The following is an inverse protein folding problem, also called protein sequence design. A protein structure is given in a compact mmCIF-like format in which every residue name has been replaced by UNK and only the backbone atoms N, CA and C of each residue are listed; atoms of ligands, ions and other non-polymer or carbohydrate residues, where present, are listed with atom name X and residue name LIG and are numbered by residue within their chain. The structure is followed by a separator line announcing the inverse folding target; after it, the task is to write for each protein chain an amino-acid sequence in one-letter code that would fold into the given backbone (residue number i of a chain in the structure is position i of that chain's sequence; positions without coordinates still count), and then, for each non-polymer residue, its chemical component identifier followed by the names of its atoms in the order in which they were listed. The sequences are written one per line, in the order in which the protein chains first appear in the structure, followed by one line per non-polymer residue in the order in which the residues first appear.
data_IF_066870514184
#
_entry.id   IF_066870514184
#
_cell.length_a   1.000
_cell.length_b   1.000
_cell.length_c   1.000
_cell.angle_alpha   90.00
_cell.angle_beta   90.00
_cell.angle_gamma   90.00
#
_symmetry.space_group_name_H-M   'P 1'
#
loop_
_entity.id
_entity.type
_entity.pdbx_description
1 polymer ?
#
# COMPACT_ATOMS: atom_id res chain seq x y z
N UNK A 1 7.70 -19.54 13.31
CA UNK A 1 6.83 -20.16 11.63
C UNK A 1 6.32 -18.59 11.53
N UNK A 2 6.38 -18.22 10.22
CA UNK A 2 6.14 -17.23 9.33
C UNK A 2 4.38 -18.21 8.33
N UNK A 3 3.27 -17.46 8.27
CA UNK A 3 2.13 -18.40 7.61
C UNK A 3 1.63 -19.45 8.94
N UNK A 4 1.46 -18.86 9.59
CA UNK A 4 0.90 -20.24 11.09
C UNK A 4 -0.88 -19.99 10.84
N UNK A 5 -1.34 -21.15 10.96
CA UNK A 5 -3.19 -21.12 10.84
C UNK A 5 -3.58 -19.89 11.05
N UNK A 6 -3.02 -19.42 12.25
CA UNK A 6 -4.23 -18.08 13.03
C UNK A 6 -4.32 -17.09 11.93
N UNK A 7 -3.18 -17.14 11.15
CA UNK A 7 -2.86 -15.10 10.07
C UNK A 7 -3.86 -15.70 8.69
N UNK A 8 -4.13 -14.61 8.61
CA UNK A 8 -5.05 -14.46 7.40
C UNK A 8 -3.47 -14.66 6.21
N UNK A 9 -4.45 -15.78 5.11
CA UNK A 9 -3.35 -16.02 3.67
C UNK A 9 -4.28 -14.90 2.29
N UNK A 10 -2.88 -14.48 2.05
CA UNK A 10 -3.44 -13.55 0.90
C UNK A 10 -3.34 -14.20 -0.16
N UNK A 11 -2.74 -15.52 -0.22
CA UNK A 11 -2.72 -16.26 -1.16
C UNK A 11 -3.36 -17.63 -0.68
N UNK A 12 -3.55 -19.05 -1.93
CA UNK A 12 -4.08 -20.13 -1.61
C UNK A 12 -3.49 -20.69 -0.67
N UNK A 13 -3.22 -21.71 0.47
CA UNK A 13 -2.68 -22.45 1.30
C UNK A 13 -1.68 -23.16 0.88
N UNK A 14 -1.82 -23.62 -0.11
CA UNK A 14 -1.06 -24.45 -1.14
C UNK A 14 0.11 -23.44 -1.80
N UNK A 15 -0.39 -22.45 -2.66
CA UNK A 15 1.07 -21.30 -2.48
C UNK A 15 1.32 -21.05 -1.72
N UNK A 16 0.94 -20.22 -0.41
CA UNK A 16 1.88 -19.95 0.51
C UNK A 16 3.19 -21.11 1.09
N UNK A 17 2.42 -22.81 1.53
CA UNK A 17 3.28 -23.68 1.83
C UNK A 17 4.30 -23.46 0.61
N UNK A 18 4.38 -23.67 -0.30
CA UNK A 18 5.54 -23.80 -1.51
C UNK A 18 6.44 -22.95 -1.37
N UNK A 19 5.76 -21.78 -0.55
CA UNK A 19 6.35 -20.24 -0.74
C UNK A 19 6.94 -20.32 0.45
N UNK A 20 6.96 -20.77 1.77
CA UNK A 20 7.29 -20.53 3.18
C UNK A 20 8.17 -19.38 3.47
N UNK A 21 9.23 -19.63 2.60
CA UNK A 21 10.94 -18.78 2.62
C UNK A 21 10.35 -17.31 1.84
N UNK A 22 9.38 -16.92 1.97
CA UNK A 22 9.29 -15.14 1.60
C UNK A 22 10.31 -14.49 2.15
N UNK A 23 11.12 -13.85 0.98
CA UNK A 23 12.10 -12.96 1.47
C UNK A 23 11.31 -11.64 1.68
N UNK A 24 12.47 -10.55 2.38
CA UNK A 24 12.19 -9.43 2.55
C UNK A 24 12.72 -8.93 1.26
N UNK A 25 11.92 -7.83 0.51
CA UNK A 25 13.00 -7.23 -0.48
C UNK A 25 13.20 -6.20 -0.07
N UNK A 26 14.18 -5.24 -0.24
CA UNK A 26 14.54 -3.70 -0.06
C UNK A 26 14.81 -2.91 -1.41
N UNK A 27 13.90 -1.93 -1.12
CA UNK A 27 13.92 -1.15 -2.55
C UNK A 27 14.52 0.18 -2.48
N UNK A 28 15.48 0.19 -1.70
CA UNK A 28 16.59 1.82 -1.13
C UNK A 28 16.76 2.19 -2.12
N UNK A 29 16.57 4.06 -2.43
CA UNK A 29 17.10 4.44 -3.16
C UNK A 29 16.60 4.53 -4.69
N UNK A 30 15.64 3.19 -5.02
CA UNK A 30 15.37 3.63 -6.48
C UNK A 30 14.81 4.77 -6.74
N UNK A 31 15.19 4.95 -8.26
CA UNK A 31 14.79 6.09 -8.67
C UNK A 31 13.49 5.56 -9.69
N UNK A 32 12.52 6.06 -10.53
CA UNK A 32 11.80 6.00 -11.30
C UNK A 32 12.77 4.99 -12.71
N UNK A 33 13.22 5.65 -13.28
CA UNK A 33 14.38 5.41 -14.44
C UNK A 33 15.08 4.09 -14.09
N UNK A 34 15.17 3.50 -12.98
CA UNK A 34 15.96 2.16 -12.37
C UNK A 34 14.72 0.99 -12.53
N UNK A 35 13.53 0.99 -12.39
CA UNK A 35 12.52 0.62 -12.61
C UNK A 35 12.36 -0.71 -13.29
N UNK A 36 12.25 -0.15 -15.03
CA UNK A 36 12.62 -0.91 -16.36
C UNK A 36 13.70 -2.08 -15.73
N UNK A 37 14.78 -1.71 -15.65
CA UNK A 37 16.15 -2.75 -15.19
C UNK A 37 15.29 -3.87 -13.98
N UNK A 38 14.55 -3.88 -13.33
CA UNK A 38 14.20 -5.02 -12.26
C UNK A 38 12.78 -5.77 -12.88
N UNK A 39 13.16 -6.91 -13.12
CA UNK A 39 12.24 -8.00 -13.16
C UNK A 39 11.88 -9.15 -12.56
N UNK A 40 10.98 -9.98 -12.84
CA UNK A 40 10.83 -11.31 -12.08
C UNK A 40 12.29 -12.64 -11.76
N UNK A 41 13.26 -12.24 -11.99
CA UNK A 41 14.28 -13.18 -12.18
C UNK A 41 14.75 -13.52 -10.47
N UNK A 42 14.32 -12.50 -9.79
CA UNK A 42 14.97 -13.17 -8.54
C UNK A 42 13.76 -14.38 -8.05
N UNK A 43 12.64 -14.82 -8.58
CA UNK A 43 11.96 -15.79 -7.95
C UNK A 43 12.85 -17.00 -8.21
N UNK A 44 14.03 -17.14 -9.07
CA UNK A 44 14.07 -18.19 -9.51
C UNK A 44 15.60 -18.67 -8.87
N UNK A 45 16.27 -17.07 -8.68
CA UNK A 45 17.31 -17.02 -7.31
C UNK A 45 16.88 -17.48 -6.40
N UNK A 46 15.98 -17.47 -5.60
CA UNK A 46 15.81 -18.05 -4.03
C UNK A 46 14.67 -18.84 -4.00
N UNK A 47 14.32 -19.53 -5.43
CA UNK A 47 13.39 -20.73 -5.50
C UNK A 47 11.96 -20.34 -4.83
N UNK A 48 11.64 -19.29 -4.57
CA UNK A 48 9.83 -18.75 -4.12
C UNK A 48 9.77 -17.96 -5.11
N UNK A 49 7.90 -17.94 -5.16
CA UNK A 49 7.23 -17.13 -6.14
C UNK A 49 6.67 -16.17 -5.24
N UNK A 50 6.77 -16.14 -3.85
CA UNK A 50 6.55 -15.31 -2.63
C UNK A 50 7.46 -14.49 -2.35
N UNK A 51 6.99 -12.94 -1.90
CA UNK A 51 8.03 -11.88 -1.65
C UNK A 51 7.39 -10.79 -1.03
N UNK A 52 7.94 -10.51 0.38
CA UNK A 52 7.15 -9.27 0.68
C UNK A 52 7.96 -8.27 1.18
N UNK A 53 7.63 -7.00 1.34
CA UNK A 53 8.64 -6.12 1.43
C UNK A 53 8.01 -4.85 1.83
N UNK A 54 8.62 -3.92 1.87
CA UNK A 54 8.50 -2.29 1.45
C UNK A 54 7.66 -1.34 2.39
N UNK A 55 7.12 -2.22 3.52
CA UNK A 55 5.95 -1.64 4.89
C UNK A 55 7.56 -0.62 5.78
N UNK A 56 7.16 0.75 5.94
CA UNK A 56 7.33 1.76 6.33
C UNK A 56 8.99 2.23 5.59
N UNK A 57 9.16 2.32 4.60
CA UNK A 57 10.40 2.65 3.94
C UNK A 57 9.60 3.43 3.01
N UNK A 58 10.95 4.66 3.13
CA UNK A 58 11.02 5.38 1.91
C UNK A 58 11.61 5.17 0.69
N UNK A 59 10.79 6.03 -0.43
CA UNK A 59 10.61 5.78 -2.08
C UNK A 59 10.77 6.69 -2.66
N UNK A 60 11.36 6.78 -3.72
CA UNK A 60 11.40 7.75 -4.71
C UNK A 60 10.93 7.80 -5.95
N UNK A 61 10.26 6.08 -6.92
CA UNK A 61 10.16 6.06 -7.74
C UNK A 61 8.91 6.65 -8.40
N UNK A 62 7.84 6.93 -7.73
CA UNK A 62 6.95 7.11 -7.86
C UNK A 62 6.55 8.55 -8.61
N UNK A 63 7.48 9.10 -8.98
CA UNK A 63 7.99 9.75 -9.82
C UNK A 63 9.00 10.76 -10.56
N UNK A 64 9.21 11.01 -12.04
CA UNK A 64 10.22 10.87 -12.61
C UNK A 64 11.28 12.08 -12.56
N UNK A 65 10.64 12.98 -11.50
CA UNK A 65 11.22 14.41 -11.34
C UNK A 65 11.84 13.87 -10.18
N UNK A 66 11.94 13.20 -9.17
CA UNK A 66 12.30 12.60 -8.22
C UNK A 66 13.06 11.90 -7.72
N UNK A 67 14.77 12.53 -7.24
CA UNK A 67 15.66 11.60 -7.02
C UNK A 67 15.50 11.40 -5.45
N UNK A 68 15.61 12.30 -5.02
CA UNK A 68 15.23 12.10 -3.34
C UNK A 68 14.14 11.55 -2.56
N UNK A 69 14.21 10.48 -1.94
CA UNK A 69 12.90 9.61 -1.41
C UNK A 69 12.02 10.39 -0.45
N UNK A 70 11.32 10.58 -1.52
CA UNK A 70 9.99 12.02 -1.34
C UNK A 70 8.54 11.19 -0.92
N UNK A 71 8.47 9.72 -0.60
CA UNK A 71 7.30 8.86 -0.34
C UNK A 71 7.44 8.18 0.26
N UNK A 72 6.77 8.17 1.73
CA UNK A 72 6.52 6.88 2.36
C UNK A 72 5.90 6.13 2.14
N UNK A 73 6.13 4.74 1.78
CA UNK A 73 5.50 3.53 2.03
C UNK A 73 4.89 2.83 3.20
N UNK A 74 3.31 3.01 2.79
CA UNK A 74 2.96 2.37 4.37
C UNK A 74 1.94 1.35 4.07
N UNK A 75 2.34 0.57 3.14
CA UNK A 75 1.50 -0.85 2.70
C UNK A 75 2.71 -1.85 3.18
N UNK A 76 2.23 -2.97 3.18
CA UNK A 76 3.44 -4.07 2.67
C UNK A 76 3.21 -4.55 1.33
N UNK A 77 3.91 -4.84 0.29
CA UNK A 77 4.17 -5.05 -1.23
C UNK A 77 4.50 -6.28 -0.82
N UNK A 78 3.43 -7.62 -1.55
CA UNK A 78 3.65 -9.00 -1.35
C UNK A 78 3.65 -9.74 -3.36
N UNK A 79 4.75 -9.55 -3.44
CA UNK A 79 5.00 -10.20 -4.87
C UNK A 79 4.58 -11.24 -5.35
N UNK A 80 3.87 -11.91 -6.48
CA UNK A 80 3.67 -13.04 -6.47
C UNK A 80 3.90 -13.15 -8.31
N UNK A 81 3.29 -14.15 -9.00
CA UNK A 81 3.01 -14.28 -10.10
C UNK A 81 2.24 -13.46 -11.16
N UNK A 82 1.67 -13.11 -12.35
CA UNK A 82 1.13 -12.30 -13.04
C UNK A 82 -0.27 -12.83 -12.49
N UNK A 83 -1.57 -12.13 -11.99
CA UNK A 83 -3.00 -12.64 -12.06
C UNK A 83 -3.05 -14.00 -11.13
N UNK A 84 -1.99 -14.03 -10.05
CA UNK A 84 -2.34 -14.42 -9.04
C UNK A 84 -3.49 -14.11 -7.88
N UNK A 85 -4.16 -15.23 -7.87
CA UNK A 85 -5.67 -14.99 -6.80
C UNK A 85 -5.47 -14.50 -5.97
N UNK A 86 -6.07 -12.99 -5.38
CA UNK A 86 -5.67 -12.96 -4.10
C UNK A 86 -6.77 -13.11 -3.55
N UNK A 87 -6.90 -13.65 -1.96
CA UNK A 87 -7.84 -14.15 -1.69
C UNK A 87 -8.19 -13.20 0.11
N UNK A 88 -9.28 -13.30 0.37
CA UNK A 88 -10.00 -12.27 1.48
C UNK A 88 -9.02 -13.55 2.70
N UNK A 89 -8.91 -12.76 3.60
CA UNK A 89 -8.23 -13.02 4.66
C UNK A 89 -8.98 -13.57 6.01
N UNK A 90 -10.32 -12.36 6.35
CA UNK A 90 -11.09 -13.06 7.00
C UNK A 90 -12.50 -13.08 6.56
N UNK A 91 -13.65 -12.84 6.83
CA UNK A 91 -15.08 -12.94 6.85
C UNK A 91 -15.01 -11.39 6.53
N UNK A 92 -15.88 -10.56 6.08
CA UNK A 92 -15.71 -9.16 6.32
C UNK A 92 -16.36 -8.67 5.24
N UNK A 93 -16.34 -7.88 4.64
CA UNK A 93 -17.50 -6.47 3.69
C UNK A 93 -16.20 -6.14 2.43
N UNK A 94 -16.81 -6.19 1.10
CA UNK A 94 -16.40 -5.79 -0.13
C UNK A 94 -16.97 -4.62 -0.16
N UNK A 95 -16.20 -3.07 0.22
CA UNK A 95 -16.90 -2.00 -0.04
C UNK A 95 -16.93 -1.43 -0.98
N UNK A 96 -15.97 -1.79 -2.28
CA UNK A 96 -15.77 -0.72 -2.93
C UNK A 96 -14.33 -1.91 -3.90
N UNK A 97 -14.50 -1.86 -5.33
CA UNK A 97 -13.55 -1.73 -6.32
C UNK A 97 -13.50 -1.01 -7.90
N UNK A 98 -12.85 -0.04 -7.78
CA UNK A 98 -12.59 0.65 -8.41
C UNK A 98 -10.87 1.07 -9.30
N UNK A 99 -10.68 1.41 -10.44
CA UNK A 99 -9.86 1.59 -11.11
C UNK A 99 -9.91 3.39 -11.47
N UNK A 100 -8.27 3.80 -11.47
CA UNK A 100 -8.61 5.30 -12.08
C UNK A 100 -7.79 4.98 -13.17
N UNK A 101 -8.45 5.67 -14.71
CA UNK A 101 -7.51 5.16 -15.98
C UNK A 101 -6.16 5.79 -15.78
N UNK A 102 -4.74 5.06 -15.76
CA UNK A 102 -3.88 5.41 -15.92
C UNK A 102 -3.29 5.91 -17.15
N UNK A 103 -2.40 6.93 -17.98
CA UNK A 103 -2.34 7.47 -18.75
C UNK A 103 -0.75 7.00 -19.34
N UNK A 104 0.12 6.68 -17.62
CA UNK A 104 1.35 6.34 -18.26
C UNK A 104 2.14 5.33 -17.23
N UNK A 105 3.15 4.46 -17.39
CA UNK A 105 3.52 3.40 -16.82
C UNK A 105 4.42 4.09 -15.39
N UNK A 106 3.96 3.09 -14.59
CA UNK A 106 4.51 3.66 -12.97
C UNK A 106 4.40 5.00 -12.60
N UNK A 107 3.05 5.32 -13.13
CA UNK A 107 2.19 6.30 -12.00
C UNK A 107 1.36 5.79 -11.16
N UNK A 108 0.43 4.78 -11.77
CA UNK A 108 -0.71 4.41 -11.22
C UNK A 108 -0.74 3.26 -10.02
N UNK A 109 -1.69 3.09 -9.60
CA UNK A 109 -2.34 2.34 -8.01
C UNK A 109 -2.73 0.99 -8.78
N UNK A 110 -3.35 1.00 -10.19
CA UNK A 110 -3.71 0.27 -10.87
C UNK A 110 -5.15 0.26 -10.15
N UNK A 111 -5.77 -1.56 -10.25
CA UNK A 111 -7.22 -1.38 -9.36
C UNK A 111 -7.23 -1.50 -8.00
N UNK A 112 -8.04 -0.75 -7.42
CA UNK A 112 -8.38 -1.27 -6.02
C UNK A 112 -9.58 -2.04 -5.62
N UNK A 113 -9.31 -2.46 -5.03
CA UNK A 113 -10.16 -3.44 -3.80
C UNK A 113 -10.36 -3.07 -1.80
N UNK A 114 -11.52 -2.14 -1.68
CA UNK A 114 -11.21 -2.25 -0.06
C UNK A 114 -11.94 -3.30 0.55
N UNK A 115 -11.61 -3.67 1.56
CA UNK A 115 -12.22 -4.17 2.75
C UNK A 115 -12.75 -3.83 3.38
N UNK A 116 -13.39 -4.25 4.25
CA UNK A 116 -13.97 -3.75 5.75
C UNK A 116 -14.13 -4.91 6.68
N UNK A 117 -13.24 -5.18 7.56
CA UNK A 117 -13.78 -6.14 8.51
C UNK A 117 -14.03 -5.91 9.99
N UNK A 118 -14.85 -6.23 11.01
CA UNK A 118 -14.92 -6.22 12.19
C UNK A 118 -13.93 -6.61 12.99
N UNK A 119 -13.27 -5.87 13.95
CA UNK A 119 -12.34 -6.05 14.71
C UNK A 119 -12.16 -7.65 15.19
N UNK A 120 -13.14 -8.21 15.89
CA UNK A 120 -13.47 -9.47 16.46
C UNK A 120 -13.50 -10.90 15.41
N UNK A 121 -13.47 -10.18 14.48
CA UNK A 121 -13.34 -11.56 12.81
C UNK A 121 -11.77 -11.86 12.74
N UNK A 122 -11.11 -10.69 13.19
CA UNK A 122 -9.47 -10.62 13.13
C UNK A 122 -8.80 -11.79 14.06
N UNK A 123 -8.05 -12.33 13.59
CA UNK A 123 -7.76 -13.28 14.66
C UNK A 123 -6.59 -12.90 15.12
N UNK A 124 -7.10 -11.76 16.15
CA UNK A 124 -5.51 -11.17 17.08
C UNK A 124 -5.80 -11.54 18.63
N UNK A 125 -4.63 -11.92 19.12
CA UNK A 125 -4.91 -11.80 20.51
C UNK A 125 -5.49 -10.58 21.39
N UNK A 126 -5.98 -10.67 22.62
CA UNK A 126 -6.54 -9.71 23.51
C UNK A 126 -5.74 -8.91 23.58
N UNK A 127 -4.42 -8.95 23.31
CA UNK A 127 -3.13 -7.98 24.03
C UNK A 127 -2.68 -7.23 22.87
N UNK A 128 -2.16 -7.97 21.42
CA UNK A 128 -2.64 -7.78 19.69
C UNK A 128 -3.54 -6.88 20.12
N UNK A 129 -4.93 -6.89 20.38
CA UNK A 129 -6.28 -6.03 19.67
C UNK A 129 -5.84 -4.63 20.44
N UNK A 130 -5.37 -4.99 22.03
CA UNK A 130 -4.85 -3.32 22.53
C UNK A 130 -3.43 -2.60 22.37
N UNK A 131 -2.86 -3.36 21.36
CA UNK A 131 -1.87 -2.60 21.09
C UNK A 131 -2.22 -2.03 19.70
N UNK A 132 -2.60 -2.82 19.31
CA UNK A 132 -2.98 -2.18 17.06
C UNK A 132 -4.17 -1.80 17.29
N UNK A 133 -5.48 -1.98 17.64
CA UNK A 133 -6.07 -1.83 17.94
C UNK A 133 -6.75 -0.76 18.74
N UNK A 134 -7.23 0.45 18.93
CA UNK A 134 -8.30 1.33 20.25
C UNK A 134 -9.32 0.21 20.04
N UNK A 135 -9.46 0.67 21.48
CA UNK A 135 -10.77 -0.46 21.60
C UNK A 135 -11.77 0.44 21.00
N UNK A 136 -12.41 1.57 21.16
CA UNK A 136 -13.34 2.36 20.00
C UNK A 136 -13.19 2.10 18.62
N UNK A 137 -12.28 0.33 18.04
CA UNK A 137 -12.32 0.03 16.41
C UNK A 137 -13.27 -0.76 16.48
N UNK A 138 -14.39 -0.71 15.99
CA UNK A 138 -15.11 -1.95 15.81
C UNK A 138 -15.47 -2.38 14.53
N UNK A 139 -14.31 -1.60 12.97
CA UNK A 139 -14.00 -2.30 11.96
C UNK A 139 -12.71 -1.84 11.60
N UNK A 140 -11.59 -2.53 10.70
CA UNK A 140 -10.56 -2.03 9.96
C UNK A 140 -11.46 -1.86 8.65
N UNK A 141 -10.22 -1.04 7.70
CA UNK A 141 -10.05 -1.28 6.58
C UNK A 141 -8.54 -1.85 5.95
N UNK A 142 -9.19 -2.74 5.23
CA UNK A 142 -8.00 -3.04 4.12
C UNK A 142 -7.97 -2.59 2.51
N UNK A 143 -7.34 -2.21 2.28
CA UNK A 143 -6.74 -2.17 0.89
C UNK A 143 -6.06 -2.57 0.17
N UNK A 144 -6.60 -3.14 -1.27
CA UNK A 144 -5.71 -4.08 -1.79
C UNK A 144 -5.55 -3.19 -3.19
N UNK A 145 -4.43 -2.80 -3.52
CA UNK A 145 -4.25 -1.83 -4.98
C UNK A 145 -3.01 -2.61 -5.93
N UNK A 146 -2.69 -2.29 -6.73
CA UNK A 146 -2.17 -3.15 -7.87
C UNK A 146 -2.42 -4.38 -8.60
N UNK A 147 -3.69 -4.61 -8.43
CA UNK A 147 -4.89 -5.65 -8.97
C UNK A 147 -4.85 -5.19 -10.53
N UNK A 148 -5.61 -6.38 -11.12
CA UNK A 148 -5.89 -6.21 -12.66
C UNK A 148 -7.73 -6.41 -12.85
N UNK A 149 -7.89 -4.95 -13.46
CA UNK A 149 -9.08 -4.35 -13.73
C UNK A 149 -9.61 -4.94 -14.84
N UNK A 150 -9.86 -5.93 -15.59
CA UNK A 150 -10.17 -6.41 -15.99
C UNK A 150 -10.83 -7.87 -15.82
N UNK A 151 -10.14 -8.37 -15.17
CA UNK A 151 -10.72 -9.63 -14.29
C UNK A 151 -10.84 -9.42 -12.97
N UNK A 152 -10.53 -8.22 -12.07
CA UNK A 152 -11.29 -7.97 -10.04
C UNK A 152 -12.33 -7.21 -10.58
N UNK A 153 -12.34 -6.28 -11.35
CA UNK A 153 -14.29 -5.71 -11.62
C UNK A 153 -15.07 -5.72 -12.28
N UNK A 154 -14.89 -7.25 -12.69
CA UNK A 154 -15.74 -8.31 -13.68
C UNK A 154 -15.57 -9.94 -12.68
N UNK A 155 -15.22 -9.79 -11.60
CA UNK A 155 -15.26 -10.74 -10.68
C UNK A 155 -16.35 -11.70 -10.51
N UNK A 156 -16.94 -12.89 -11.80
CA UNK A 156 -18.30 -13.33 -11.39
C UNK A 156 -18.70 -13.82 -10.13
N UNK A 157 -17.61 -14.61 -9.60
CA UNK A 157 -17.59 -15.10 -8.10
C UNK A 157 -18.57 -14.11 -7.08
N UNK A 158 -17.95 -12.87 -7.45
CA UNK A 158 -18.46 -11.96 -6.47
C UNK A 158 -19.85 -11.33 -6.82
N UNK A 159 -20.45 -11.49 -8.29
CA UNK A 159 -21.44 -10.51 -9.32
C UNK A 159 -21.13 -9.38 -9.45
N UNK A 160 -19.85 -9.27 -9.33
CA UNK A 160 -19.25 -7.72 -10.00
C UNK A 160 -19.46 -7.45 -11.45
N UNK A 161 -19.42 -6.66 -11.32
CA UNK A 161 -19.66 -5.70 -13.32
C UNK A 161 -18.69 -4.43 -13.33
N UNK A 162 -17.89 -4.10 -14.02
CA UNK A 162 -17.24 -2.77 -14.72
C UNK A 162 -18.32 -1.92 -14.99
N UNK A 163 -18.54 -0.67 -14.90
CA UNK A 163 -18.91 0.72 -15.30
C UNK A 163 -17.88 1.48 -15.37
N UNK A 164 -18.19 2.01 -16.37
CA UNK A 164 -17.14 3.44 -16.95
C UNK A 164 -17.98 4.70 -16.63
N UNK A 165 -17.28 5.80 -15.62
CA UNK A 165 -17.68 6.78 -15.05
C UNK A 165 -16.64 7.93 -15.66
N UNK A 166 -17.19 9.16 -16.27
CA UNK A 166 -15.83 10.10 -16.07
C UNK A 166 -16.18 10.94 -15.42
N UNK A 167 -15.30 11.62 -14.79
CA UNK A 167 -15.35 13.23 -14.00
C UNK A 167 -14.07 13.47 -13.88
N UNK A 168 -14.08 15.18 -14.45
CA UNK A 168 -13.13 16.01 -15.02
C UNK A 168 -11.73 15.85 -15.62
N UNK A 169 -12.54 14.89 -16.51
CA UNK A 169 -11.28 14.38 -17.41
C UNK A 169 -10.43 13.29 -17.36
N UNK A 170 -11.00 12.88 -16.42
CA UNK A 170 -10.45 11.31 -16.03
C UNK A 170 -11.06 10.28 -16.04
N UNK A 171 -11.27 9.03 -16.30
CA UNK A 171 -12.10 7.66 -16.37
C UNK A 171 -12.15 6.96 -15.54
N UNK A 172 -12.78 6.43 -14.85
CA UNK A 172 -12.85 5.88 -13.67
C UNK A 172 -14.02 4.40 -13.91
N UNK A 173 -13.06 3.05 -13.30
CA UNK A 173 -14.29 2.20 -14.13
C UNK A 173 -14.18 1.67 -12.58
N UNK A 174 -15.58 0.99 -12.20
CA UNK A 174 -15.87 0.99 -10.94
C UNK A 174 -17.25 -0.19 -10.75
N UNK A 175 -17.00 -0.87 -9.76
CA UNK A 175 -17.87 -2.17 -9.74
C UNK A 175 -18.89 -1.53 -8.94
N UNK A 176 -19.87 -1.01 -9.45
CA UNK A 176 -21.11 -0.43 -8.34
C UNK A 176 -22.01 -1.37 -7.43
N UNK A 177 -21.85 -3.00 -7.28
CA UNK A 177 -22.48 -3.73 -7.11
C UNK A 177 -21.61 -3.69 -5.32
N UNK A 178 -20.26 -3.23 -5.00
CA UNK A 178 -19.54 -3.28 -3.77
C UNK A 178 -19.65 -1.36 -3.76
N UNK A 179 -20.38 -1.24 -2.27
CA UNK A 179 -20.56 -0.20 -1.73
C UNK A 179 -20.69 0.47 -0.41
N UNK A 180 -20.03 1.16 0.05
CA UNK A 180 -20.51 1.04 1.18
C UNK A 180 -21.29 1.01 1.83
N UNK A 181 -23.08 1.59 0.98
CA UNK A 181 -24.32 1.32 0.97
C UNK A 181 -24.69 -0.39 1.41
N UNK A 182 -24.35 -0.45 0.24
CA UNK A 182 -24.62 -2.08 -0.30
C UNK A 182 -23.04 -2.90 -0.33
N UNK A 183 -22.71 -3.09 0.62
CA UNK A 183 -21.41 -4.06 0.67
C UNK A 183 -21.69 -5.35 0.62
N UNK A 184 -20.89 -6.08 -0.21
CA UNK A 184 -20.48 -7.54 -0.62
C UNK A 184 -20.14 -8.40 0.74
N UNK A 185 -21.13 -8.88 1.29
CA UNK A 185 -20.17 -10.32 2.26
C UNK A 185 -19.75 -11.09 1.47
N UNK A 186 -18.38 -11.33 2.00
CA UNK A 186 -17.22 -12.08 1.57
C UNK A 186 -16.58 -13.01 2.46
N UNK A 187 -16.52 -14.40 2.47
CA UNK A 187 -16.25 -15.47 3.79
C UNK A 187 -14.71 -15.33 2.98
N UNK A 188 -13.98 -15.89 4.24
CA UNK A 188 -12.32 -16.45 4.30
C UNK A 188 -12.35 -17.16 3.07
N UNK A 189 -10.75 -16.95 2.46
CA UNK A 189 -10.24 -17.78 1.78
C UNK A 189 -11.12 -17.48 0.12
N UNK A 190 -12.26 -16.46 0.23
CA UNK A 190 -12.59 -16.26 -1.33
C UNK A 190 -12.07 -15.13 -2.44
N UNK A 191 -12.04 -15.78 -3.39
CA UNK A 191 -11.28 -14.89 -4.46
C UNK A 191 -11.63 -13.20 -4.36
N UNK A 192 -11.23 -12.42 -3.82
CA UNK A 192 -11.50 -11.04 -4.12
C UNK A 192 -11.02 -10.17 -5.36
N UNK A 193 -9.85 -10.55 -5.85
CA UNK A 193 -9.51 -10.07 -7.53
C UNK A 193 -7.66 -10.90 -7.88
N UNK A 194 -7.39 -10.34 -9.16
CA UNK A 194 -6.13 -10.92 -8.95
C UNK A 194 -5.14 -9.68 -9.59
N UNK A 195 -3.97 -10.31 -8.92
CA UNK A 195 -3.06 -9.14 -9.12
C UNK A 195 -2.60 -8.55 -10.59
N UNK A 196 -2.40 -7.65 -10.88
CA UNK A 196 -2.30 -7.08 -11.82
C UNK A 196 -0.98 -7.57 -12.44
N UNK A 197 -0.58 -7.20 -13.48
CA UNK A 197 0.99 -7.35 -14.23
C UNK A 197 1.11 -6.21 -14.63
N UNK A 198 2.40 -6.13 -14.99
CA UNK A 198 3.13 -4.74 -15.27
C UNK A 198 1.88 -3.64 -16.24
N UNK A 199 1.30 -4.07 -17.53
CA UNK A 199 0.27 -3.21 -17.87
C UNK A 199 -1.26 -2.60 -17.37
N UNK A 200 -1.25 -3.78 -16.59
CA UNK A 200 -2.49 -3.48 -15.44
C UNK A 200 -2.35 -3.41 -13.91
N UNK A 201 -1.49 -3.12 -13.54
CA UNK A 201 -0.91 -3.18 -11.93
C UNK A 201 -0.94 -1.68 -11.79
N UNK A 202 -0.35 -0.67 -12.73
CA UNK A 202 0.40 0.59 -13.10
C UNK A 202 1.25 0.35 -12.74
N UNK A 203 2.11 -0.16 -13.71
CA UNK A 203 3.43 0.01 -13.93
C UNK A 203 4.54 -0.83 -13.50
N UNK A 204 4.61 -1.67 -12.37
CA UNK A 204 5.46 -2.28 -11.62
C UNK A 204 5.44 -3.68 -11.89
N UNK A 205 6.53 -4.28 -11.13
CA UNK A 205 6.56 -5.85 -11.31
C UNK A 205 4.59 -6.60 -10.75
N UNK A 206 4.38 -7.18 -10.65
CA UNK A 206 2.87 -8.22 -10.14
C UNK A 206 3.14 -8.33 -8.30
N UNK A 207 2.24 -7.65 -7.91
CA UNK A 207 2.30 -8.08 -6.57
C UNK A 207 0.85 -6.95 -6.09
N UNK A 208 0.49 -7.49 -4.72
CA UNK A 208 -0.77 -6.85 -3.97
C UNK A 208 0.08 -5.89 -2.99
N UNK A 209 -0.12 -4.73 -3.74
CA UNK A 209 -0.34 -3.62 -2.25
C UNK A 209 -0.77 -3.93 -1.00
N UNK A 210 -0.94 -3.61 -0.04
CA UNK A 210 -1.69 -4.17 0.96
C UNK A 210 -1.70 -2.95 2.33
N UNK A 211 -3.00 -2.58 2.18
CA UNK A 211 -2.94 -1.07 3.25
C UNK A 211 -3.81 -1.81 4.71
N UNK A 212 -3.33 -1.71 5.74
CA UNK A 212 -4.25 -2.21 6.72
C UNK A 212 -4.62 -0.94 7.65
N UNK A 213 -5.85 -0.40 7.96
CA UNK A 213 -6.31 0.73 8.28
C UNK A 213 -7.27 0.88 9.91
N UNK A 214 -7.01 0.80 10.85
CA UNK A 214 -7.61 0.97 12.06
C UNK A 214 -8.23 2.47 11.83
N UNK A 215 -9.49 2.53 12.12
CA UNK A 215 -10.37 3.93 11.64
C UNK A 215 -10.26 4.13 13.10
N UNK A 216 -9.35 4.51 13.91
CA UNK A 216 -8.85 5.05 15.10
C UNK A 216 -9.55 6.86 15.51
N UNK A 217 -10.54 6.79 16.54
CA UNK A 217 -11.17 8.43 16.83
C UNK A 217 -9.92 8.82 17.78
N UNK A 218 -9.13 8.10 18.46
CA UNK A 218 -8.15 8.50 19.59
C UNK A 218 -7.26 7.38 19.67
N UNK A 219 -5.69 8.06 19.84
CA UNK A 219 -4.48 7.19 20.38
C UNK A 219 -4.37 7.76 21.71
N UNK A 220 -3.67 6.36 22.13
CA UNK A 220 -3.54 6.39 23.52
C UNK A 220 -1.78 6.05 23.60
N UNK A 221 -0.96 6.93 24.54
CA UNK A 221 0.04 6.74 24.35
C UNK A 221 0.75 5.56 25.14
N UNK A 222 1.91 5.37 25.10
CA UNK A 222 2.40 4.26 26.19
C UNK A 222 2.04 4.59 27.52
N UNK A 223 2.43 5.80 27.85
CA UNK A 223 1.94 6.70 29.21
C UNK A 223 0.81 7.09 29.15
N UNK A 224 -0.54 6.27 28.60
CA UNK A 224 -1.88 6.71 28.88
C UNK A 224 -2.33 7.65 28.39
N UNK A 225 -1.74 8.35 28.05
CA UNK A 225 -2.44 9.90 27.29
C UNK A 225 -3.16 9.65 25.97
N UNK A 226 -4.42 10.44 26.31
CA UNK A 226 -5.32 9.81 25.07
C UNK A 226 -5.31 11.27 24.18
N UNK A 227 -4.87 10.95 22.89
CA UNK A 227 -4.91 12.23 21.81
C UNK A 227 -6.03 11.79 20.59
N UNK A 228 -6.62 12.94 20.28
CA UNK A 228 -7.74 12.80 18.70
C UNK A 228 -6.49 12.81 17.60
N UNK A 229 -7.52 11.85 16.80
CA UNK A 229 -6.50 11.26 16.05
C UNK A 229 -6.98 11.68 14.50
N UNK A 230 -6.86 11.79 13.06
CA UNK A 230 -7.53 11.94 12.11
C UNK A 230 -7.95 11.10 11.74
N UNK A 231 -9.03 10.58 11.12
CA UNK A 231 -9.68 9.97 9.94
C UNK A 231 -9.36 10.00 8.18
N UNK A 232 -8.28 9.32 8.17
CA UNK A 232 -7.80 9.62 6.11
C UNK A 232 -9.29 8.63 5.88
N UNK A 233 -10.09 7.78 5.90
CA UNK A 233 -11.24 6.78 5.59
C UNK A 233 -12.34 8.10 6.51
N UNK A 234 -13.55 8.88 5.84
CA UNK A 234 -13.94 10.13 6.45
C UNK A 234 -15.58 9.22 6.17
N UNK A 235 -16.73 9.52 7.25
CA UNK A 235 -18.05 9.16 7.17
C UNK A 235 -18.43 9.77 5.34
N UNK A 236 -18.29 11.15 5.60
CA UNK A 236 -18.15 11.82 4.23
C UNK A 236 -17.76 11.20 2.98
N UNK A 237 -16.77 10.62 2.74
CA UNK A 237 -16.06 9.70 2.17
C UNK A 237 -16.83 8.63 1.23
N UNK A 238 -17.17 8.04 2.59
CA UNK A 238 -17.97 6.97 2.47
C UNK A 238 -19.18 6.68 2.18
N UNK A 239 -19.65 7.62 2.50
CA UNK A 239 -21.17 8.13 2.34
C UNK A 239 -21.54 8.74 0.64
N UNK A 240 -20.56 9.69 0.13
CA UNK A 240 -20.32 10.25 -0.94
C UNK A 240 -19.90 8.94 -2.18
N UNK A 241 -19.35 8.23 -1.83
CA UNK A 241 -18.86 6.87 -2.58
C UNK A 241 -20.46 6.47 -3.35
N UNK A 242 -20.42 6.99 -4.90
CA UNK A 242 -21.34 5.81 -5.78
C UNK A 242 -22.48 6.62 -5.14
N UNK A 243 -22.90 7.89 -4.90
CA UNK A 243 -23.53 8.57 -4.24
C UNK A 243 -24.08 9.44 -5.39
N UNK A 244 -25.08 8.59 -6.65
CA UNK A 244 -25.61 9.22 -7.73
C UNK A 244 -26.98 10.30 -7.21
N UNK A 245 -27.46 10.83 -6.08
CA UNK A 245 -28.25 11.30 -5.70
C UNK A 245 -27.93 12.66 -5.70
N UNK A 246 -26.51 12.88 -5.82
CA UNK A 246 -26.00 14.25 -5.62
C UNK A 246 -24.96 14.25 -7.20
N UNK A 247 -24.81 14.42 -7.89
CA UNK A 247 -24.39 14.13 -9.28
C UNK A 247 -23.15 14.98 -9.23
N UNK A 248 -22.98 16.33 -8.60
CA UNK A 248 -22.19 17.11 -8.32
C UNK A 248 -20.89 16.59 -7.60
N UNK A 249 -20.83 15.77 -6.54
CA UNK A 249 -20.42 15.29 -5.47
C UNK A 249 -20.31 14.14 -5.63
N UNK A 250 -20.57 13.14 -6.44
CA UNK A 250 -20.37 11.77 -6.66
C UNK A 250 -18.95 11.47 -6.50
N UNK A 251 -18.61 10.83 -5.76
CA UNK A 251 -17.15 10.11 -5.33
C UNK A 251 -17.05 9.14 -5.72
N UNK A 252 -15.58 8.35 -7.02
CA UNK A 252 -15.15 7.08 -7.75
C UNK A 252 -14.48 6.68 -6.69
N UNK A 253 -14.07 6.90 -5.60
CA UNK A 253 -12.58 6.55 -5.16
C UNK A 253 -13.10 6.66 -3.14
N UNK A 254 -12.65 6.00 -2.47
CA UNK A 254 -12.92 5.89 -1.21
C UNK A 254 -11.62 5.99 -0.44
N UNK A 255 -10.44 5.60 -1.38
CA UNK A 255 -9.16 5.89 -0.84
C UNK A 255 -8.52 5.32 0.41
N UNK A 256 -7.55 4.36 0.08
CA UNK A 256 -6.77 3.84 1.41
C UNK A 256 -5.28 2.79 0.57
N UNK A 257 -4.67 4.06 -0.12
CA UNK A 257 -3.68 3.52 -1.07
C UNK A 257 -2.06 3.30 -0.49
N UNK A 258 -2.28 3.74 0.99
CA UNK A 258 -1.16 3.38 2.12
C UNK A 258 0.22 4.43 1.45
N UNK A 259 0.46 5.33 0.76
CA UNK A 259 1.09 6.20 0.28
C UNK A 259 0.95 7.34 0.61
N UNK A 260 2.52 7.94 0.76
CA UNK A 260 2.15 9.57 1.48
C UNK A 260 3.32 10.43 1.06
N UNK A 261 2.94 11.17 0.18
CA UNK A 261 4.47 11.95 -0.72
C UNK A 261 4.16 13.18 0.13
N UNK A 262 5.17 13.95 0.47
CA UNK A 262 5.60 15.49 0.02
C UNK A 262 5.27 16.15 -1.33
N UNK A 263 4.62 17.22 -1.11
CA UNK A 263 4.69 18.01 -2.45
C UNK A 263 6.03 18.18 -3.09
N UNK A 264 5.90 17.88 -4.70
CA UNK A 264 7.18 17.88 -5.13
C UNK A 264 8.16 19.31 -5.11
N UNK A 265 8.35 19.92 -3.57
CA UNK A 265 8.83 21.32 -3.69
C UNK A 265 10.27 21.06 -4.00
N UNK A 266 10.81 21.37 -5.35
CA UNK A 266 12.07 21.29 -5.92
C UNK A 266 12.97 22.10 -5.23
N UNK A 267 12.37 23.71 -5.10
CA UNK A 267 13.65 24.60 -4.27
C UNK A 267 14.32 24.03 -3.42
N UNK A 268 13.66 23.20 -2.62
CA UNK A 268 14.33 22.83 -1.06
C UNK A 268 15.22 21.97 -1.09
N UNK A 269 14.85 21.01 -1.78
CA UNK A 269 15.78 19.72 -2.36
C UNK A 269 17.25 19.86 -2.86
N UNK A 270 17.94 20.61 -1.95
CA UNK A 270 19.15 20.99 -2.93
C UNK A 270 20.46 21.09 -1.87
N UNK A 271 21.28 20.30 -2.33
CA UNK A 271 22.52 20.12 -0.82
C UNK A 271 23.19 21.40 -0.99
N UNK A 272 23.60 22.26 -0.22
CA UNK A 272 24.83 23.61 0.10
C UNK A 272 25.71 22.69 0.70
N UNK A 273 27.25 23.54 0.18
CA UNK A 273 28.58 23.14 0.84
C UNK A 273 28.33 23.70 2.55
N UNK A 274 28.95 22.82 3.51
CA UNK A 274 28.92 23.70 4.80
C UNK A 274 30.39 23.62 5.02
N UNK A 275 30.86 24.03 5.67
CA UNK A 275 31.59 24.79 6.84
C UNK A 275 32.55 23.46 7.57
N UNK A 276 33.33 22.39 7.28
CA UNK A 276 33.54 21.36 7.87
C UNK A 276 33.84 21.44 9.34
N UNK A 277 33.84 22.61 10.22
CA UNK A 277 34.09 22.45 11.12
C UNK A 277 32.90 22.96 12.08
N UNK A 278 31.76 23.86 11.80
CA UNK A 278 31.07 24.25 12.06
C UNK A 278 29.42 23.21 11.65
N UNK A 279 29.83 23.34 10.66
CA UNK A 279 28.42 22.27 9.92
C UNK A 279 27.69 22.96 9.29
N UNK A 280 28.33 24.12 9.58
CA UNK A 280 27.03 26.01 8.75
C UNK A 280 26.76 25.51 7.50
N UNK A 281 25.85 26.28 6.80
CA UNK A 281 25.95 26.46 5.49
C UNK A 281 26.47 27.92 5.23
N UNK A 282 27.88 27.61 4.15
CA UNK A 282 28.52 28.92 3.77
C UNK A 282 27.47 29.68 2.56
N UNK A 283 27.92 30.82 3.76
CA UNK A 283 27.12 31.87 2.92
C UNK A 283 27.42 32.56 1.51
N UNK A 284 26.20 32.39 0.42
CA UNK A 284 26.09 32.89 -0.76
C UNK A 284 27.18 31.77 -1.63
N UNK A 285 26.52 30.46 -1.19
CA UNK A 285 27.17 29.12 -1.86
C UNK A 285 26.12 29.10 -2.83
N UNK A 286 26.65 28.51 -3.98
CA UNK A 286 26.08 27.71 -4.58
C UNK A 286 25.49 26.82 -4.55
N UNK A 287 24.35 25.99 -4.87
CA UNK A 287 23.73 24.07 -4.65
C UNK A 287 25.27 23.63 -5.13
N UNK A 288 25.24 22.12 -4.94
CA UNK A 288 25.78 21.40 -5.18
C UNK A 288 24.96 20.42 -6.38
N UNK A 289 25.00 21.21 -7.40
CA UNK A 289 23.84 20.38 -8.99
C UNK A 289 24.18 18.59 -8.78
N UNK A 290 25.29 18.00 -8.33
CA UNK A 290 25.48 16.55 -8.13
C UNK A 290 25.14 16.00 -7.25
N UNK A 291 24.83 16.36 -6.06
CA UNK A 291 24.54 16.14 -4.74
C UNK A 291 22.61 15.89 -4.63
N UNK A 292 22.55 14.80 -4.39
CA UNK A 292 20.95 14.49 -4.07
C UNK A 292 20.63 14.67 -2.45
N UNK A 293 19.57 15.03 -1.84
CA UNK A 293 19.45 14.73 -0.30
C UNK A 293 19.05 13.32 0.33
N UNK A 294 20.01 12.25 1.24
CA UNK A 294 19.88 11.07 1.88
C UNK A 294 18.26 11.10 1.70
N UNK A 295 17.46 12.08 2.65
CA UNK A 295 16.16 12.40 3.09
C UNK A 295 15.28 13.30 3.25
N UNK A 296 13.92 13.12 3.44
CA UNK A 296 13.51 14.69 3.74
C UNK A 296 12.98 14.46 5.00
N UNK A 297 13.05 15.75 5.64
CA UNK A 297 12.84 15.42 7.34
C UNK A 297 11.18 15.22 7.56
N UNK A 298 10.23 15.52 6.51
CA UNK A 298 8.75 15.37 7.10
C UNK A 298 8.35 13.91 6.70
N UNK A 299 9.01 12.93 6.01
CA UNK A 299 8.17 12.07 6.43
C UNK A 299 8.50 11.18 7.67
N UNK A 300 7.17 10.66 8.69
CA UNK A 300 7.47 10.42 10.22
C UNK A 300 6.06 8.95 10.16
N UNK A 301 6.93 8.02 10.67
CA UNK A 301 6.05 6.93 11.27
C UNK A 301 5.14 7.33 12.38
N UNK A 302 5.53 8.09 13.02
CA UNK A 302 4.57 8.61 14.47
C UNK A 302 2.94 8.97 13.85
N UNK A 303 3.75 10.13 12.46
CA UNK A 303 2.40 10.45 12.12
C UNK A 303 0.99 9.76 11.41
N UNK A 304 2.00 8.58 10.84
CA UNK A 304 1.06 8.06 10.14
C UNK A 304 0.33 6.31 11.05
N UNK A 305 1.16 5.92 11.94
CA UNK A 305 0.61 5.16 13.20
C UNK A 305 -0.21 5.67 14.16
N UNK A 306 0.63 6.53 14.58
CA UNK A 306 -0.24 7.54 15.74
C UNK A 306 -1.06 8.26 15.53
N UNK A 307 -1.34 9.41 14.38
CA UNK A 307 -2.22 10.06 13.83
C UNK A 307 -3.41 9.79 13.34
N UNK A 308 -2.72 8.55 12.29
CA UNK A 308 -3.99 8.60 11.62
C UNK A 308 -4.56 6.90 11.48
N UNK A 309 -4.15 6.21 12.11
CA UNK A 309 -4.45 4.69 12.23
C UNK A 309 -4.30 3.63 11.09
N UNK A 310 -2.97 3.74 10.71
CA UNK A 310 -2.47 2.85 9.84
C UNK A 310 -1.73 2.08 10.55
N UNK A 311 -1.09 0.93 9.84
CA UNK A 311 -0.28 -0.25 11.45
C UNK A 311 0.21 -1.63 9.86
N UNK A 312 1.08 -1.71 10.16
CA UNK A 312 1.96 -2.96 9.72
C UNK A 312 0.98 -4.19 9.06
N UNK A 313 0.48 -4.52 7.51
CA UNK A 313 -0.60 -5.72 7.61
C UNK A 313 0.30 -6.81 7.93
N UNK A 314 1.55 -6.69 8.09
CA UNK A 314 2.01 -8.57 8.65
C UNK A 314 1.70 -8.71 9.98
N UNK A 315 0.56 -7.66 10.83
CA UNK A 315 -0.28 -8.27 12.22
C UNK A 315 -1.16 -9.10 11.65
N UNK A 316 -1.94 -8.99 10.48
CA UNK A 316 -2.48 -9.86 10.29
C UNK A 316 -2.22 -11.10 9.26
N UNK A 317 -1.05 -10.97 8.17
CA UNK A 317 -0.73 -11.95 7.30
C UNK A 317 0.39 -12.69 7.73
N UNK A 318 0.98 -11.85 8.34
CA UNK A 318 2.42 -12.85 8.85
C UNK A 318 3.59 -13.59 8.11
N UNK A 319 3.70 -12.92 7.01
CA UNK A 319 4.34 -13.62 5.85
C UNK A 319 6.07 -12.99 5.79
N UNK A 320 6.49 -11.94 6.95
CA UNK A 320 7.95 -11.78 7.66
C UNK A 320 7.76 -11.76 9.04
N UNK A 321 9.05 -11.81 9.32
CA UNK A 321 9.17 -11.43 10.67
C UNK A 321 10.53 -11.38 10.66
N UNK A 322 11.20 -10.79 12.26
CA UNK A 322 12.29 -10.14 12.64
C UNK A 322 13.77 -11.53 11.90
N UNK A 323 12.88 -12.00 11.60
CA UNK A 323 14.01 -13.79 11.46
C UNK A 323 14.06 -13.80 9.77
N UNK A 324 12.96 -13.50 9.16
CA UNK A 324 13.09 -13.03 7.56
C UNK A 324 14.12 -12.51 7.23
N UNK A 325 14.74 -13.61 5.97
CA UNK A 325 16.27 -12.99 5.43
C UNK A 325 15.61 -11.84 4.32
N UNK A 326 16.75 -10.39 4.82
CA UNK A 326 16.28 -9.44 3.49
C UNK A 326 17.36 -9.83 2.28
N UNK A 327 17.14 -9.29 1.47
CA UNK A 327 18.01 -9.00 0.03
C UNK A 327 17.82 -7.47 -0.51
N UNK A 328 18.74 -6.74 -0.82
CA UNK A 328 18.44 -5.62 -1.55
C UNK A 328 18.18 -5.83 -3.10
N UNK A 329 17.46 -5.27 -3.49
CA UNK A 329 17.11 -5.48 -4.93
C UNK A 329 18.12 -4.83 -6.09
N UNK A 330 18.71 -3.51 -5.44
CA UNK A 330 20.30 -3.47 -6.35
C UNK A 330 21.26 -3.94 -6.65
N UNK A 331 21.42 -4.66 -5.25
CA UNK A 331 21.93 -5.76 -5.46
C UNK A 331 22.30 -6.47 -6.12
N UNK A 332 20.93 -7.22 -6.44
CA UNK A 332 20.34 -8.56 -6.74
C UNK A 332 20.55 -8.52 -8.35
N UNK A 333 20.28 -6.98 -8.80
CA UNK A 333 20.25 -6.44 -10.12
C UNK A 333 21.47 -6.21 -10.69
N UNK A 334 22.13 -5.72 -10.27
CA UNK A 334 24.16 -4.47 -9.66
C UNK A 334 23.24 -3.31 -10.39
N UNK A 335 22.41 -2.43 -10.00
CA UNK A 335 22.00 -1.35 -10.15
C UNK A 335 22.81 -0.35 -9.46
N UNK A 336 23.29 0.50 -9.55
CA UNK A 336 24.40 1.45 -9.60
C UNK A 336 23.91 2.65 -8.70
N UNK A 337 22.65 2.82 -7.31
CA UNK A 337 21.92 3.73 -6.77
C UNK A 337 23.16 5.13 -6.65
N UNK A 338 22.99 6.05 -6.94
CA UNK A 338 23.67 7.92 -6.79
C UNK A 338 24.22 7.75 -5.52
#
# INVERSE_FOLDING_TARGET
MLGTQNYGLLYSEEFTKNNIQAYNFEMNRLTQELLPSINKDFFGHYKSELFTGGYGTSRSFYSEKVKTPSFLHWGEDYLAPDFQPVLMPFDGELIGVYEIEQKREFEGVGTVALIKVKHDKLNLTPREREIYLDPSVDYVYIGYIHLDGAKTLNNSELGLSSQQYSKSGKNYFVAPQASPKNPISVNKNQIIGFLGNNASNGGWMSHAHVNFYARIKKSTTENYFTKDTRTDISDKRLKDYLNFSDQKNVNYIIHNIGVFGNALNSKNDVVYPVDPKTGEKIKNSKAIESEILYYKKSLSKYEQEVKRGYSDPNIIFKLRDQRTLSFSVDDTFNIKTQ
#
